data_IF_385683634473
#
_entry.id   IF_385683634473
#
_cell.length_a   1.000
_cell.length_b   1.000
_cell.length_c   1.000
_cell.angle_alpha   90.00
_cell.angle_beta   90.00
_cell.angle_gamma   90.00
#
_symmetry.space_group_name_H-M   'P 1'
#
loop_
_entity.id
_entity.type
_entity.pdbx_description
1 polymer ?
#
# COMPACT_ATOMS: atom_id res chain seq x y z
N UNK A 1 5.25 5.39 19.63
CA UNK A 1 6.28 5.77 18.99
C UNK A 1 6.50 5.28 17.85
N UNK A 2 6.04 6.00 17.19
CA UNK A 2 5.69 5.34 15.62
C UNK A 2 5.99 6.54 14.56
N UNK A 3 7.65 6.04 14.04
CA UNK A 3 7.90 7.10 12.85
C UNK A 3 8.50 6.20 11.92
N UNK A 4 8.22 5.33 10.85
CA UNK A 4 8.98 5.75 9.64
C UNK A 4 7.81 6.62 8.74
N UNK A 5 7.51 7.68 8.06
CA UNK A 5 7.97 8.49 6.49
C UNK A 5 6.38 7.99 5.99
N UNK A 6 5.65 8.81 6.58
CA UNK A 6 4.02 8.59 5.85
C UNK A 6 4.11 9.96 5.06
N UNK A 7 4.95 10.95 5.21
CA UNK A 7 4.57 11.96 4.75
C UNK A 7 5.56 12.26 3.16
N UNK A 8 6.94 12.04 2.56
CA UNK A 8 7.40 12.25 1.89
C UNK A 8 7.27 11.23 0.74
N UNK A 9 7.04 10.39 0.50
CA UNK A 9 7.21 9.01 -0.61
C UNK A 9 6.40 9.84 -1.47
N UNK A 10 4.63 9.93 -0.90
CA UNK A 10 3.46 10.01 -1.79
C UNK A 10 2.84 11.42 -1.56
N UNK A 11 3.55 11.96 -1.54
CA UNK A 11 3.16 13.66 -0.99
C UNK A 11 2.40 13.92 -2.42
N UNK A 12 2.72 13.82 -3.85
CA UNK A 12 2.01 13.88 -5.13
C UNK A 12 0.65 12.87 -4.85
N UNK A 13 0.77 11.40 -4.29
CA UNK A 13 -0.65 10.71 -4.20
C UNK A 13 -1.74 11.09 -2.88
N UNK A 14 -1.02 11.45 -2.18
CA UNK A 14 -1.69 12.24 -1.35
C UNK A 14 -2.32 13.35 -1.33
N UNK A 15 -1.79 14.19 -1.92
CA UNK A 15 -2.50 15.11 -2.59
C UNK A 15 -3.75 14.94 -4.01
N UNK A 16 -2.91 14.31 -4.73
CA UNK A 16 -4.28 13.88 -5.67
C UNK A 16 -5.13 13.07 -4.99
N UNK A 17 -5.15 12.33 -3.53
CA UNK A 17 -6.32 11.58 -2.89
C UNK A 17 -7.24 12.64 -2.56
N UNK A 18 -6.87 13.95 -1.72
CA UNK A 18 -7.38 14.85 -1.18
C UNK A 18 -8.17 16.22 -2.81
N UNK A 19 -7.36 16.32 -3.65
CA UNK A 19 -8.12 16.86 -5.05
C UNK A 19 -9.17 15.71 -5.19
N UNK A 20 -9.33 14.41 -5.29
CA UNK A 20 -10.13 14.03 -5.98
C UNK A 20 -11.32 13.10 -5.26
N UNK A 21 -11.28 13.56 -3.82
CA UNK A 21 -12.09 13.20 -2.52
C UNK A 21 -12.23 11.86 -2.36
N UNK A 22 -10.62 10.53 -2.51
CA UNK A 22 -10.17 9.43 -2.24
C UNK A 22 -10.33 9.65 -0.54
N UNK A 23 -10.64 8.46 -0.43
CA UNK A 23 -10.57 7.71 1.31
C UNK A 23 -9.17 7.39 0.89
N UNK A 24 -8.06 7.67 1.82
CA UNK A 24 -7.11 6.56 1.93
C UNK A 24 -7.18 5.72 3.34
N UNK A 25 -7.23 4.73 3.54
CA UNK A 25 -6.45 3.60 4.24
C UNK A 25 -5.34 3.42 4.29
N UNK A 26 -4.51 3.81 5.00
CA UNK A 26 -3.19 2.88 5.65
C UNK A 26 -3.57 1.37 6.05
N UNK A 27 -2.70 0.35 5.72
CA UNK A 27 -2.10 -0.89 6.12
C UNK A 27 -0.55 -0.33 6.84
N UNK A 28 -0.81 -1.54 7.90
CA UNK A 28 0.99 -1.40 8.42
C UNK A 28 1.84 -2.04 7.76
N UNK A 29 2.70 -1.39 7.79
CA UNK A 29 4.38 -2.36 7.15
C UNK A 29 5.27 -3.29 8.24
N UNK A 30 5.55 -4.14 7.74
CA UNK A 30 6.65 -5.09 8.27
C UNK A 30 7.80 -4.61 7.89
N UNK A 31 9.11 -5.35 8.33
CA UNK A 31 10.44 -4.82 7.31
C UNK A 31 10.45 -5.55 6.22
N UNK A 32 9.74 -6.59 5.81
CA UNK A 32 9.51 -7.43 4.92
C UNK A 32 8.69 -6.83 4.05
N UNK A 33 8.09 -6.01 3.71
CA UNK A 33 6.65 -5.08 3.05
C UNK A 33 5.35 -5.24 3.47
N UNK A 34 4.56 -4.59 3.22
CA UNK A 34 3.42 -4.33 3.68
C UNK A 34 2.37 -5.75 3.98
N UNK A 35 1.39 -5.07 4.84
CA UNK A 35 0.85 -5.99 5.83
C UNK A 35 -0.59 -7.06 4.90
N UNK A 36 -0.22 -8.13 3.98
CA UNK A 36 -1.12 -8.58 3.26
C UNK A 36 -2.00 -9.38 3.68
N UNK A 37 -2.01 -9.38 4.94
CA UNK A 37 -3.40 -10.02 5.78
C UNK A 37 -4.11 -9.18 5.87
N UNK A 38 -3.79 -7.40 6.73
CA UNK A 38 -4.55 -6.62 6.62
C UNK A 38 -4.97 -5.99 5.54
N UNK A 39 -4.21 -6.15 4.51
CA UNK A 39 -4.68 -5.48 3.42
C UNK A 39 -6.00 -6.60 2.36
N UNK A 40 -5.93 -8.13 2.93
CA UNK A 40 -7.05 -8.95 2.96
C UNK A 40 -8.20 -8.83 3.69
N UNK A 41 -8.16 -8.40 4.95
CA UNK A 41 -9.17 -7.99 5.70
C UNK A 41 -9.42 -6.94 5.63
N UNK A 42 -8.93 -5.52 5.33
CA UNK A 42 -9.86 -4.38 4.60
C UNK A 42 -10.37 -4.51 3.57
N UNK A 43 -10.33 -5.34 2.36
CA UNK A 43 -10.76 -5.66 1.07
C UNK A 43 -12.42 -6.71 1.24
N UNK A 44 -12.04 -7.18 2.62
CA UNK A 44 -13.18 -8.02 2.90
C UNK A 44 -14.28 -6.60 3.48
N UNK A 45 -14.12 -5.89 4.28
CA UNK A 45 -14.74 -5.05 4.82
C UNK A 45 -15.42 -3.66 4.86
N UNK A 46 -14.60 -3.36 3.15
CA UNK A 46 -14.62 -2.27 2.52
C UNK A 46 -14.24 -2.93 0.93
N UNK A 47 -15.34 -1.74 -0.07
CA UNK A 47 -14.62 -2.11 -1.47
C UNK A 47 -13.58 -1.10 -1.65
N UNK A 48 -12.40 -1.71 -1.49
CA UNK A 48 -11.05 -1.37 -2.23
C UNK A 48 -10.77 -1.30 -3.42
N UNK A 49 -10.52 -0.11 -4.34
CA UNK A 49 -10.63 -0.06 -5.77
C UNK A 49 -9.20 -0.26 -6.39
N UNK A 50 -8.64 0.55 -5.24
CA UNK A 50 -6.66 0.38 -5.92
C UNK A 50 -6.00 0.42 -4.27
N UNK A 51 -4.75 -0.63 -4.62
CA UNK A 51 -3.64 -0.38 -4.05
C UNK A 51 -2.43 0.32 -4.32
N UNK A 52 -1.96 0.97 -3.81
CA UNK A 52 -0.37 2.07 -4.16
C UNK A 52 0.54 1.11 -3.42
N UNK A 53 1.49 0.39 -3.75
CA UNK A 53 2.42 -0.14 -3.18
C UNK A 53 3.86 0.35 -4.38
N UNK A 54 5.03 0.43 -4.06
CA UNK A 54 6.22 -0.06 -4.43
C UNK A 54 7.00 -1.42 -4.35
N UNK A 55 6.76 -2.59 -5.15
CA UNK A 55 7.23 -3.49 -4.80
C UNK A 55 8.78 -4.04 -5.21
N UNK A 56 9.09 -3.27 -5.98
CA UNK A 56 10.34 -3.78 -6.58
C UNK A 56 11.46 -2.94 -4.80
N UNK A 57 11.30 -1.93 -5.30
CA UNK A 57 11.98 -0.30 -3.76
C UNK A 57 11.33 -0.08 -3.63
N UNK A 58 10.75 -0.11 -2.21
CA UNK A 58 10.01 0.87 -1.59
C UNK A 58 11.21 1.76 -0.55
N UNK A 59 10.71 2.93 -1.20
CA UNK A 59 11.21 4.29 -0.44
C UNK A 59 10.21 4.54 1.04
N UNK A 60 10.88 5.03 1.66
CA UNK A 60 12.58 4.98 2.06
C UNK A 60 12.58 3.49 2.98
N UNK A 61 12.00 2.51 3.26
CA UNK A 61 12.23 1.52 4.61
C UNK A 61 13.09 0.46 3.00
N UNK A 62 13.25 0.46 2.08
CA UNK A 62 14.24 -0.46 0.86
C UNK A 62 13.93 -1.81 0.56
N UNK A 63 12.62 -2.43 1.34
CA UNK A 63 12.28 -3.58 1.03
C UNK A 63 11.80 -3.53 -0.16
N UNK A 64 11.88 -5.18 -0.78
CA UNK A 64 11.29 -5.45 -1.99
C UNK A 64 10.52 -6.65 -1.81
N UNK A 65 9.29 -6.91 -2.38
CA UNK A 65 8.81 -8.05 -2.74
C UNK A 65 9.23 -9.14 -3.24
N UNK A 66 9.06 -10.12 -2.82
CA UNK A 66 9.06 -11.85 -3.72
C UNK A 66 8.08 -12.04 -4.38
N UNK A 67 8.39 -12.87 -4.83
CA UNK A 67 7.28 -13.68 -5.93
C UNK A 67 5.68 -13.77 -5.13
N UNK A 68 6.13 -14.19 -4.22
CA UNK A 68 4.70 -14.92 -3.47
C UNK A 68 4.07 -13.78 -3.07
N UNK A 69 4.55 -12.60 -2.23
CA UNK A 69 4.00 -11.49 -1.73
C UNK A 69 3.31 -10.47 -3.28
N UNK A 70 4.34 -10.57 -4.31
CA UNK A 70 3.78 -10.05 -5.44
C UNK A 70 2.59 -10.66 -6.30
N UNK A 71 2.34 -11.88 -6.44
CA UNK A 71 0.93 -12.58 -6.67
C UNK A 71 -0.05 -12.43 -5.88
N UNK A 72 0.16 -12.59 -4.32
CA UNK A 72 -0.98 -12.52 -2.98
C UNK A 72 -1.60 -10.80 -3.82
N UNK A 73 -0.54 -9.83 -3.76
CA UNK A 73 -0.87 -8.36 -4.47
C UNK A 73 -1.83 -8.44 -5.36
N UNK A 74 -1.33 -9.23 -6.82
CA UNK A 74 -1.57 -9.32 -8.12
C UNK A 74 -3.53 -9.90 -8.14
N UNK A 75 -4.05 -10.84 -7.23
CA UNK A 75 -5.01 -11.95 -6.74
C UNK A 75 -5.83 -10.86 -5.85
N UNK A 76 -5.73 -9.60 -4.81
CA UNK A 76 -6.03 -8.86 -4.29
C UNK A 76 -7.40 -8.09 -5.70
N UNK A 77 -8.84 -7.94 -5.08
CA UNK A 77 -9.80 -7.84 -5.85
C UNK A 77 -9.48 -5.89 -5.95
N UNK A 78 -8.03 -5.51 -5.78
CA UNK A 78 -8.05 -4.00 -6.19
C UNK A 78 -7.06 -3.89 -7.16
N UNK A 79 -7.41 -2.75 -8.10
CA UNK A 79 -6.10 -2.37 -8.87
C UNK A 79 -4.64 -2.54 -7.59
N UNK A 80 -3.67 -3.25 -8.52
CA UNK A 80 -2.88 -2.91 -8.41
C UNK A 80 -2.18 -1.01 -9.09
N UNK A 81 -1.60 -0.28 -7.92
CA UNK A 81 -0.62 0.80 -8.69
C UNK A 81 0.87 0.76 -8.21
N UNK A 82 1.69 0.63 -9.07
CA UNK A 82 2.94 0.93 -8.40
C UNK A 82 4.01 2.05 -8.49
#
# INVERSE_FOLDING_TARGET
MWWPVDALTYSGFKVLAALYHLELAAIPCRPEGPDLQALQTLCQQRRVRAVYTMPTLHNPLGWVLNTGQRQALAISRASTIC
#
